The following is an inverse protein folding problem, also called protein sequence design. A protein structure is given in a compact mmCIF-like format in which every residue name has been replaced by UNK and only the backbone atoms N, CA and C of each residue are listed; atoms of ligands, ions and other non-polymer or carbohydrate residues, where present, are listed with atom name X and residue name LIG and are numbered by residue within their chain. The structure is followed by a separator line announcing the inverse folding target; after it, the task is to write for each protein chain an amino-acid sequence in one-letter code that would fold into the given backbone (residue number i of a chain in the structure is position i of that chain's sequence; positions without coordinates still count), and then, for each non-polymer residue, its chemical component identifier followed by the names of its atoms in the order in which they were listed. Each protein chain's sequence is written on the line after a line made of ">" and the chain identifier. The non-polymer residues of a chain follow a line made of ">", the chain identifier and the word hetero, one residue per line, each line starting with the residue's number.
data_IF_346413487400
#
_entry.id   IF_346413487400
#
_cell.length_a   1.000
_cell.length_b   1.000
_cell.length_c   1.000
_cell.angle_alpha   90.00
_cell.angle_beta   90.00
_cell.angle_gamma   90.00
#
_symmetry.space_group_name_H-M   'P 1'
#
loop_
_entity.id
_entity.type
_entity.pdbx_description
1 polymer ?
#
# COMPACT_ATOMS: atom_id res chain seq x y z
N UNK A 1 13.01 0.31 -5.94
CA UNK A 1 12.84 -0.45 -7.59
C UNK A 1 12.13 0.56 -8.45
N UNK A 2 12.63 0.68 -9.33
CA UNK A 2 11.80 1.90 -10.65
C UNK A 2 10.35 0.73 -10.96
N UNK A 3 9.47 1.50 -11.06
CA UNK A 3 7.94 1.22 -10.97
C UNK A 3 8.06 1.54 -12.66
N UNK A 4 8.07 0.14 -13.18
CA UNK A 4 7.41 0.25 -14.93
C UNK A 4 6.07 0.80 -15.00
N UNK A 5 5.76 1.54 -15.15
CA UNK A 5 4.42 2.39 -15.00
C UNK A 5 3.65 1.63 -16.56
N UNK A 6 3.15 0.98 -16.59
CA UNK A 6 2.24 0.84 -17.85
C UNK A 6 0.23 1.54 -17.18
N UNK A 7 0.31 2.53 -17.74
CA UNK A 7 -1.20 2.95 -18.02
C UNK A 7 -2.19 1.81 -19.30
N UNK A 8 -3.25 1.20 -18.70
CA UNK A 8 -4.05 0.88 -19.60
C UNK A 8 -5.21 1.47 -19.27
N UNK A 9 -6.01 1.40 -20.49
CA UNK A 9 -7.72 1.38 -20.26
C UNK A 9 -8.44 0.22 -19.72
N UNK A 10 -9.25 0.05 -18.68
CA UNK A 10 -9.94 -0.68 -18.08
C UNK A 10 -11.72 -0.06 -17.86
N UNK A 11 -12.29 -0.76 -19.14
CA UNK A 11 -13.23 -0.24 -19.24
C UNK A 11 -13.26 1.29 -20.34
N UNK A 12 -14.48 2.46 -19.28
CA UNK A 12 -14.51 3.66 -19.49
C UNK A 12 -13.78 4.72 -18.74
N UNK A 13 -12.36 3.49 -17.68
CA UNK A 13 -11.17 4.18 -16.72
C UNK A 13 -9.86 4.19 -17.29
N UNK A 14 -8.85 4.29 -16.67
CA UNK A 14 -7.52 4.42 -16.72
C UNK A 14 -7.13 3.68 -15.81
N UNK A 15 -6.19 2.80 -15.66
CA UNK A 15 -5.50 1.83 -14.74
C UNK A 15 -4.09 2.04 -14.90
N UNK A 16 -3.69 1.71 -13.65
CA UNK A 16 -2.03 1.39 -13.24
C UNK A 16 -1.66 0.10 -13.19
N UNK A 17 -0.44 -0.51 -14.20
CA UNK A 17 -0.49 -1.85 -13.44
C UNK A 17 0.78 -1.93 -12.70
N UNK A 18 0.47 -2.32 -11.00
CA UNK A 18 1.66 -2.15 -10.63
C UNK A 18 2.10 -4.09 -9.89
N UNK A 19 3.45 -4.45 -10.65
CA UNK A 19 3.67 -5.57 -11.27
C UNK A 19 4.20 -6.42 -9.07
N UNK A 20 3.32 -7.41 -9.17
CA UNK A 20 3.12 -8.43 -7.99
C UNK A 20 4.51 -8.15 -7.14
N UNK A 21 5.50 -8.15 -7.64
CA UNK A 21 6.71 -8.27 -6.99
C UNK A 21 7.14 -6.97 -6.12
N UNK A 22 6.44 -6.04 -6.88
CA UNK A 22 6.56 -4.66 -6.11
C UNK A 22 5.83 -4.55 -4.62
N UNK A 23 4.35 -5.34 -4.80
CA UNK A 23 3.93 -5.23 -3.37
C UNK A 23 4.52 -6.17 -2.93
N UNK A 24 5.48 -7.55 -2.73
CA UNK A 24 6.11 -7.99 -2.37
C UNK A 24 7.22 -7.70 -1.23
N UNK A 25 7.78 -7.06 -2.16
CA UNK A 25 9.04 -6.10 -1.66
C UNK A 25 8.42 -5.13 -0.29
N UNK A 26 7.51 -4.32 -0.53
CA UNK A 26 7.14 -4.01 0.44
C UNK A 26 6.26 -4.68 1.70
N UNK A 27 6.05 -5.54 1.51
CA UNK A 27 5.24 -6.58 2.67
C UNK A 27 6.21 -7.22 3.23
N UNK A 28 7.50 -7.83 2.32
CA UNK A 28 8.53 -8.51 3.32
C UNK A 28 9.48 -7.14 3.81
N UNK A 29 9.63 -6.04 3.45
CA UNK A 29 10.42 -5.36 4.48
C UNK A 29 9.53 -4.77 5.66
N UNK A 30 8.52 -4.27 5.34
CA UNK A 30 7.70 -3.98 6.76
C UNK A 30 7.30 -4.93 7.70
N UNK A 31 7.01 -6.10 6.78
CA UNK A 31 6.29 -7.15 8.18
C UNK A 31 4.88 -6.79 7.39
N UNK A 32 4.36 -6.01 7.32
CA UNK A 32 2.48 -5.42 7.13
C UNK A 32 1.84 -6.01 5.99
N UNK A 33 0.88 -6.21 6.01
CA UNK A 33 0.35 -6.30 4.45
C UNK A 33 -0.05 -4.89 3.97
N UNK A 34 -0.08 -5.08 2.68
CA UNK A 34 -0.29 -4.08 2.21
C UNK A 34 -1.92 -3.88 1.58
N UNK A 35 -2.71 -3.44 2.27
CA UNK A 35 -3.89 -3.00 1.80
C UNK A 35 -4.63 -2.29 1.40
N UNK A 36 -3.73 -1.01 1.45
CA UNK A 36 -4.28 -0.09 0.18
C UNK A 36 -2.75 0.78 -0.19
N UNK A 37 -3.15 1.94 -1.28
CA UNK A 37 -1.76 2.21 -1.75
C UNK A 37 -2.46 3.35 -2.17
N UNK A 38 -1.65 5.01 -1.56
CA UNK A 38 -2.27 6.32 -1.41
C UNK A 38 -1.41 6.56 -2.78
N UNK A 39 -2.48 6.97 -4.36
CA UNK A 39 -1.67 7.45 -5.60
C UNK A 39 -1.66 9.13 -5.56
N UNK A 40 -1.04 9.92 -5.35
CA UNK A 40 -1.35 10.92 -6.11
C UNK A 40 -0.57 11.30 -7.84
N UNK A 41 -1.54 12.45 -8.30
CA UNK A 41 -1.52 12.19 -9.46
C UNK A 41 -0.50 13.73 -9.85
N UNK A 42 -0.27 14.14 -9.53
CA UNK A 42 0.73 15.43 -10.00
C UNK A 42 1.76 15.12 -11.01
N UNK A 43 0.93 15.58 -12.73
CA UNK A 43 1.90 14.44 -13.17
C UNK A 43 3.10 13.63 -13.24
N UNK A 44 3.31 13.25 -12.16
CA UNK A 44 4.17 12.22 -11.43
C UNK A 44 2.70 11.43 -10.45
N UNK A 45 2.99 10.12 -11.21
CA UNK A 45 2.34 9.14 -9.93
C UNK A 45 3.65 8.73 -8.61
N UNK A 46 3.00 9.01 -7.52
CA UNK A 46 3.69 8.97 -5.99
C UNK A 46 2.84 7.97 -5.16
N UNK A 47 3.25 6.27 -4.73
CA UNK A 47 3.09 5.83 -4.50
C UNK A 47 3.32 5.31 -2.89
N UNK A 48 2.71 5.76 -1.90
CA UNK A 48 2.83 5.67 -0.29
C UNK A 48 2.08 4.44 -0.08
N UNK A 49 2.38 3.89 1.09
CA UNK A 49 2.10 2.74 1.76
C UNK A 49 1.88 3.39 3.48
N UNK A 50 0.52 3.42 3.65
CA UNK A 50 0.16 3.87 4.88
C UNK A 50 0.33 2.73 5.86
N UNK A 51 1.07 2.84 6.83
CA UNK A 51 1.21 2.41 7.83
C UNK A 51 0.10 2.31 8.86
N UNK A 52 -1.03 1.66 8.89
CA UNK A 52 -2.25 1.72 9.76
C UNK A 52 -1.60 1.55 11.42
N UNK A 53 -1.64 2.22 12.26
CA UNK A 53 -0.79 2.03 13.71
C UNK A 53 -1.93 0.62 14.24
N UNK A 54 -1.51 -0.09 14.21
CA UNK A 54 -2.08 -1.49 14.93
C UNK A 54 -2.39 -1.24 16.04
N UNK A 55 -3.82 -0.55 16.72
CA UNK A 55 -4.33 -0.19 18.20
C UNK A 55 -4.06 -1.41 18.95
N UNK A 56 -2.75 -1.09 19.95
CA UNK A 56 -2.30 -2.10 21.09
C UNK A 56 -3.79 -2.24 22.10
N UNK A 57 -4.54 -3.03 21.61
CA UNK A 57 -5.43 -3.12 22.87
C UNK A 57 -4.49 -3.60 24.22
N UNK A 58 -4.33 -2.85 24.89
CA UNK A 58 -4.16 -3.10 26.40
C UNK A 58 -5.31 -4.08 27.15
N UNK A 59 -4.06 -5.48 27.46
CA UNK A 59 -5.24 -6.42 27.71
C UNK A 59 -5.83 -5.24 29.13
N UNK A 60 -7.12 -5.58 29.67
CA UNK A 60 -7.29 -5.66 30.75
C UNK A 60 -7.08 -6.33 31.59
N UNK A 61 -6.39 -5.68 32.44
CA UNK A 61 -5.60 -6.07 33.68
C UNK A 61 -6.70 -5.60 35.18
N UNK A 62 -7.64 -6.65 35.22
CA UNK A 62 -8.52 -6.50 36.89
C UNK A 62 -7.17 -6.31 37.80
N UNK A 63 -7.33 -5.53 38.69
CA UNK A 63 -7.52 -5.73 40.44
C UNK A 63 -5.58 -4.93 41.20
N UNK A 64 -6.17 -3.96 41.95
CA UNK A 64 -5.68 -4.47 43.62
C UNK A 64 -6.28 -3.29 43.99
#
# INVERSE_FOLDING_TARGET
>A
MPLKRKLIKVGNSRAVVIPPDWLRYHEDKTGQRVEEILMELNNVITLTVEETPTKTEKPDSAGH
#
